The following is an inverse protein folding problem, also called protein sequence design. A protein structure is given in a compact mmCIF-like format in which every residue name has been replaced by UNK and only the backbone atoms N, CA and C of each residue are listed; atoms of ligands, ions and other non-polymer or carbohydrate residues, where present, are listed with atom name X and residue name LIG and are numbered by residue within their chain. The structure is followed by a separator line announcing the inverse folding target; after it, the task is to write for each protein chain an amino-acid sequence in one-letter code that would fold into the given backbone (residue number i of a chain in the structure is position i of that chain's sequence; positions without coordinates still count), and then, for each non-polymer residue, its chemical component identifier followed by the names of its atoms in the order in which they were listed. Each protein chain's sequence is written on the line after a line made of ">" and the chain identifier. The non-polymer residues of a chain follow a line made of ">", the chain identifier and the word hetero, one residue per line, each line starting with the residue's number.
data_IF_675940709897
#
_entry.id   IF_675940709897
#
_cell.length_a   1.000
_cell.length_b   1.000
_cell.length_c   1.000
_cell.angle_alpha   90.00
_cell.angle_beta   90.00
_cell.angle_gamma   90.00
#
_symmetry.space_group_name_H-M   'P 1'
#
loop_
_entity.id
_entity.type
_entity.pdbx_description
1 polymer ?
#
# COMPACT_ATOMS: atom_id res chain seq x y z
N UNK A 1 3.44 -1.13 -7.19
CA UNK A 1 3.06 0.12 -6.30
C UNK A 1 3.10 1.55 -7.33
N UNK A 2 2.27 2.33 -7.12
CA UNK A 2 1.96 3.58 -7.85
C UNK A 2 2.62 5.03 -7.18
N UNK A 3 3.64 5.61 -7.52
CA UNK A 3 3.94 6.78 -6.94
C UNK A 3 3.04 8.30 -7.93
N UNK A 4 3.23 9.61 -6.84
CA UNK A 4 2.82 10.49 -7.14
C UNK A 4 3.20 11.16 -8.60
N UNK A 5 3.64 10.84 -9.50
CA UNK A 5 4.74 11.05 -10.65
C UNK A 5 3.76 9.80 -12.00
N UNK A 6 2.90 9.43 -10.74
CA UNK A 6 1.99 8.26 -12.02
C UNK A 6 3.14 6.85 -12.40
N UNK A 7 4.39 6.56 -11.76
CA UNK A 7 5.09 5.80 -12.18
C UNK A 7 4.92 4.62 -11.13
N UNK A 8 5.22 3.21 -12.27
CA UNK A 8 4.99 1.69 -11.52
C UNK A 8 6.57 1.34 -11.06
N UNK A 9 6.78 1.22 -9.69
CA UNK A 9 7.27 0.05 -8.95
C UNK A 9 6.69 -1.27 -9.18
N UNK A 10 7.19 -1.76 -10.25
CA UNK A 10 7.01 -3.46 -9.74
C UNK A 10 7.54 -4.28 -8.70
N UNK A 11 6.65 -5.44 -7.93
CA UNK A 11 6.29 -5.75 -6.93
C UNK A 11 7.36 -7.26 -7.51
N UNK A 12 8.29 -7.72 -6.18
CA UNK A 12 8.79 -9.12 -6.16
C UNK A 12 7.83 -10.17 -5.79
N UNK A 13 8.16 -11.17 -6.34
CA UNK A 13 7.55 -12.29 -6.35
C UNK A 13 8.11 -12.57 -4.40
N UNK A 14 7.35 -13.43 -3.30
CA UNK A 14 7.65 -13.71 -2.15
C UNK A 14 7.50 -15.12 -2.43
N UNK A 15 8.11 -15.72 -1.14
CA UNK A 15 8.32 -16.93 -1.22
C UNK A 15 7.16 -18.16 -0.85
N UNK A 16 5.70 -17.12 -0.44
CA UNK A 16 4.40 -17.54 -0.18
C UNK A 16 3.66 -17.27 -1.41
N UNK A 17 4.19 -16.49 -2.23
CA UNK A 17 3.55 -16.25 -3.81
C UNK A 17 2.90 -14.43 -3.53
N UNK A 18 3.26 -13.85 -2.86
CA UNK A 18 2.79 -12.76 -1.93
C UNK A 18 3.65 -11.80 -3.38
N UNK A 19 2.94 -10.66 -3.24
CA UNK A 19 3.74 -9.20 -4.70
C UNK A 19 4.50 -8.78 -3.14
N UNK A 20 5.71 -8.48 -2.95
CA UNK A 20 6.37 -7.46 -2.05
C UNK A 20 7.19 -6.38 -2.93
N UNK A 21 6.44 -5.26 -2.19
CA UNK A 21 6.63 -3.99 -2.59
C UNK A 21 7.77 -3.61 -1.36
N UNK A 22 9.03 -3.11 -1.89
CA UNK A 22 9.70 -1.74 -0.64
C UNK A 22 9.45 -0.36 -0.72
N UNK A 23 8.94 0.13 0.17
CA UNK A 23 8.39 1.58 -0.38
C UNK A 23 8.90 2.30 0.98
N UNK A 24 9.45 3.56 0.77
CA UNK A 24 9.98 3.99 1.78
C UNK A 24 8.82 5.43 2.11
N UNK A 25 8.55 5.40 3.60
CA UNK A 25 7.42 6.26 4.49
C UNK A 25 8.19 7.06 4.94
N UNK A 26 7.67 8.40 5.43
CA UNK A 26 8.10 9.31 6.25
C UNK A 26 7.33 9.68 7.16
N UNK A 27 7.42 9.32 8.52
CA UNK A 27 6.33 9.25 9.88
C UNK A 27 6.72 10.62 10.01
N UNK A 28 5.30 11.61 9.90
CA UNK A 28 5.36 12.91 10.86
C UNK A 28 4.01 13.02 11.75
N UNK A 29 4.11 13.83 12.80
CA UNK A 29 3.24 14.75 13.58
C UNK A 29 2.40 15.17 12.69
N UNK A 30 0.91 15.35 12.99
CA UNK A 30 0.10 16.24 12.31
C UNK A 30 -0.35 17.36 13.03
N UNK A 31 -1.11 17.99 12.72
CA UNK A 31 -1.93 19.30 14.08
C UNK A 31 -2.12 19.06 15.39
N UNK A 32 -3.29 17.93 14.88
CA UNK A 32 -3.53 17.18 16.45
C UNK A 32 -2.54 16.02 17.08
N UNK A 33 -0.99 16.16 16.67
CA UNK A 33 0.01 15.11 17.64
C UNK A 33 -0.79 13.50 16.28
N UNK A 34 -1.97 13.27 15.79
CA UNK A 34 -1.84 12.34 14.74
C UNK A 34 -0.28 11.79 13.96
N UNK A 35 -0.40 10.71 13.57
CA UNK A 35 0.75 9.86 12.93
C UNK A 35 0.12 10.05 10.83
N UNK A 36 0.98 10.97 11.07
CA UNK A 36 1.14 11.26 9.13
C UNK A 36 1.98 10.54 8.06
N UNK A 37 1.67 9.50 7.82
CA UNK A 37 2.67 9.24 6.38
C UNK A 37 2.79 9.98 5.10
N UNK A 38 3.95 10.11 5.18
CA UNK A 38 4.13 10.91 3.55
C UNK A 38 5.07 10.32 2.93
N UNK A 39 5.54 10.83 1.70
CA UNK A 39 6.68 9.96 0.68
C UNK A 39 6.19 10.11 -0.73
N UNK A 40 6.85 9.44 -1.44
CA UNK A 40 6.49 9.59 -3.02
C UNK A 40 5.13 8.72 -3.07
N UNK A 41 5.17 7.76 -2.73
CA UNK A 41 4.12 6.44 -2.67
C UNK A 41 2.64 7.04 -1.62
N UNK A 42 3.08 7.93 -0.91
CA UNK A 42 1.91 8.07 0.28
C UNK A 42 0.56 9.62 -0.49
N UNK A 43 -0.27 9.05 -0.82
CA UNK A 43 -1.31 9.92 -1.56
C UNK A 43 -2.59 10.14 -0.87
N UNK A 44 -3.29 11.32 -1.03
CA UNK A 44 -4.49 11.63 -0.70
C UNK A 44 -3.84 13.08 0.77
N UNK A 45 -5.10 13.25 1.01
CA UNK A 45 -4.81 14.43 2.53
C UNK A 45 -4.22 14.07 3.63
N UNK A 46 -3.43 14.14 4.52
CA UNK A 46 -3.13 13.83 5.85
C UNK A 46 -4.21 13.02 6.43
N UNK A 47 -5.15 13.26 7.18
CA UNK A 47 -6.14 12.12 7.70
C UNK A 47 -7.01 11.05 6.51
N UNK A 48 -6.28 10.81 5.36
CA UNK A 48 -6.83 10.36 4.07
C UNK A 48 -5.60 9.54 3.68
N UNK A 49 -4.34 9.47 4.29
CA UNK A 49 -3.14 8.77 3.35
C UNK A 49 -3.36 7.16 2.96
N UNK A 50 -2.84 6.86 1.71
CA UNK A 50 -3.25 5.76 1.23
C UNK A 50 -2.32 5.43 -0.20
N UNK A 51 -1.69 4.13 -0.03
CA UNK A 51 -0.90 3.85 -1.22
C UNK A 51 -1.99 3.28 -2.46
N UNK A 52 -1.07 3.17 -4.09
CA UNK A 52 -1.77 2.76 -5.12
C UNK A 52 -1.32 1.14 -5.65
N UNK A 53 -1.90 0.18 -5.11
CA UNK A 53 -1.11 -0.62 -5.63
C UNK A 53 -2.15 -0.87 -7.04
N UNK A 54 -1.37 -0.91 -8.09
CA UNK A 54 -1.78 -0.18 -9.66
C UNK A 54 -1.64 -2.26 -10.52
N UNK A 55 -2.18 -2.21 -11.47
CA UNK A 55 -1.89 -2.76 -12.80
C UNK A 55 -2.24 -2.30 -14.10
N UNK A 56 -0.73 -2.44 -14.75
CA UNK A 56 -0.79 -2.28 -16.07
C UNK A 56 -0.80 -3.35 -16.87
N UNK A 57 -1.59 -3.02 -18.03
CA UNK A 57 -1.53 -3.78 -19.50
C UNK A 57 -0.58 -4.36 -20.58
N UNK A 58 0.20 -5.31 -21.02
CA UNK A 58 1.55 -4.95 -21.83
C UNK A 58 1.97 -3.62 -22.31
N UNK A 59 0.86 -3.63 -23.07
CA UNK A 59 1.83 -2.20 -23.16
C UNK A 59 1.29 -0.95 -22.86
N UNK A 60 1.85 -1.09 -21.14
CA UNK A 60 2.04 -0.03 -20.50
C UNK A 60 0.84 0.81 -20.04
N UNK A 61 -0.21 0.60 -20.57
CA UNK A 61 -1.59 1.08 -20.19
C UNK A 61 -2.18 0.78 -18.81
N UNK A 62 -2.27 1.65 -17.76
CA UNK A 62 -3.32 1.33 -16.98
C UNK A 62 -4.54 0.58 -16.69
N UNK A 63 -4.30 -0.72 -16.24
CA UNK A 63 -5.74 -1.24 -15.95
C UNK A 63 -6.65 -1.02 -14.89
N UNK A 64 -5.69 -0.85 -14.21
CA UNK A 64 -6.53 -0.46 -12.85
C UNK A 64 -6.08 -0.56 -11.65
N UNK A 65 -6.54 0.44 -10.14
CA UNK A 65 -5.49 0.40 -9.18
C UNK A 65 -6.77 0.60 -8.28
N UNK A 66 -6.08 0.12 -6.64
CA UNK A 66 -6.67 -0.30 -5.47
C UNK A 66 -5.96 0.87 -4.36
N UNK A 67 -6.74 1.71 -3.64
CA UNK A 67 -6.54 2.34 -3.01
C UNK A 67 -6.00 1.21 -1.40
N UNK A 68 -4.65 1.67 -1.32
CA UNK A 68 -4.63 0.81 -0.01
C UNK A 68 -4.31 1.55 1.25
N UNK A 69 -5.22 1.79 2.10
CA UNK A 69 -5.51 2.59 3.32
C UNK A 69 -4.45 2.72 4.41
N UNK A 70 -3.69 3.87 4.39
CA UNK A 70 -2.66 3.80 5.54
C UNK A 70 -3.58 5.08 6.61
N UNK A 71 -4.63 5.55 6.79
CA UNK A 71 -5.15 6.63 7.58
C UNK A 71 -5.56 5.39 8.86
N UNK A 72 -5.60 4.69 8.95
CA UNK A 72 -5.81 3.60 10.03
C UNK A 72 -4.75 3.21 11.42
N UNK A 73 -3.43 3.20 10.70
CA UNK A 73 -1.92 3.03 10.94
C UNK A 73 -1.72 4.39 12.39
N UNK A 74 -1.59 4.32 13.44
CA UNK A 74 -1.29 5.23 14.95
C UNK A 74 -0.08 4.92 15.30
N UNK A 75 0.51 5.80 16.24
CA UNK A 75 1.93 5.79 16.59
C UNK A 75 2.01 4.37 17.09
N UNK A 76 1.14 3.77 18.14
CA UNK A 76 0.97 2.53 18.52
C UNK A 76 1.72 1.39 17.70
N UNK A 77 0.56 1.49 16.86
CA UNK A 77 1.18 0.29 16.28
C UNK A 77 2.16 0.17 14.92
N UNK A 78 3.03 1.60 14.98
CA UNK A 78 4.17 1.53 14.24
C UNK A 78 5.53 1.42 15.35
N UNK A 79 5.29 1.78 16.91
CA UNK A 79 6.30 1.32 17.52
C UNK A 79 6.10 -0.20 18.30
N UNK A 80 4.89 -0.38 18.05
CA UNK A 80 4.47 -2.44 18.11
C UNK A 80 5.40 -2.99 17.39
N UNK A 81 5.00 -2.52 15.88
CA UNK A 81 5.92 -3.53 14.79
C UNK A 81 7.24 -2.80 15.17
N UNK A 82 7.88 -2.33 15.60
CA UNK A 82 9.53 -1.94 15.72
C UNK A 82 9.86 -2.64 16.61
N UNK A 83 9.15 -2.54 18.27
CA UNK A 83 9.84 -3.24 19.22
C UNK A 83 9.74 -4.86 19.44
N UNK A 84 8.58 -5.33 18.67
CA UNK A 84 8.16 -6.78 19.01
C UNK A 84 8.51 -7.34 17.38
N UNK A 85 8.82 -6.38 16.32
CA UNK A 85 9.61 -7.03 14.84
C UNK A 85 8.10 -7.93 14.29
N UNK A 86 7.20 -7.32 14.43
CA UNK A 86 5.61 -7.78 13.90
C UNK A 86 5.15 -6.56 12.94
N UNK A 87 5.34 -7.69 12.02
CA UNK A 87 4.40 -6.46 10.29
C UNK A 87 3.04 -5.58 11.20
N UNK A 88 2.91 -4.34 10.93
CA UNK A 88 1.05 -4.28 11.01
C UNK A 88 0.85 -4.68 9.63
N UNK A 89 -0.43 -5.32 10.17
CA UNK A 89 -1.47 -6.22 9.52
C UNK A 89 -2.80 -5.56 8.93
N UNK A 90 -3.49 -5.42 8.23
CA UNK A 90 -4.10 -5.00 7.82
C UNK A 90 -5.12 -6.15 6.41
N UNK A 91 -6.72 -5.28 5.94
CA UNK A 91 -7.14 -6.02 4.87
C UNK A 91 -7.39 -4.71 4.04
N UNK A 92 -7.20 -5.58 2.87
CA UNK A 92 -7.63 -4.49 1.88
C UNK A 92 -8.53 -5.05 0.83
N UNK A 93 -9.92 -4.25 1.06
CA UNK A 93 -10.99 -4.92 0.65
C UNK A 93 -11.40 -4.04 -0.88
N UNK A 94 -11.60 -5.17 -1.99
CA UNK A 94 -12.01 -4.15 -3.22
C UNK A 94 -13.75 -4.97 -3.49
N UNK A 95 -14.27 -4.10 -3.63
CA UNK A 95 -15.89 -4.59 -3.70
C UNK A 95 -15.94 -4.79 -4.89
N UNK A 96 -15.26 -4.21 -5.87
CA UNK A 96 -15.47 -4.52 -7.59
C UNK A 96 -14.23 -5.36 -8.09
N UNK A 97 -14.06 -6.51 -7.67
CA UNK A 97 -13.00 -7.04 -8.64
C UNK A 97 -13.42 -7.49 -10.08
N UNK A 98 -12.21 -7.53 -10.57
CA UNK A 98 -12.00 -7.74 -12.40
C UNK A 98 -10.60 -8.43 -12.07
N UNK A 99 -10.39 -9.32 -13.80
CA UNK A 99 -9.02 -10.05 -14.04
C UNK A 99 -8.60 -8.99 -15.32
N UNK A 100 -7.85 -9.09 -15.06
CA UNK A 100 -6.53 -8.63 -16.41
C UNK A 100 -6.78 -9.31 -17.60
N UNK A 101 -5.99 -8.58 -18.75
CA UNK A 101 -6.30 -9.63 -20.19
C UNK A 101 -5.52 -10.58 -19.80
N UNK A 102 -4.16 -10.05 -18.71
CA UNK A 102 -3.57 -11.44 -18.57
C UNK A 102 -3.49 -12.40 -17.60
N UNK A 103 -4.91 -12.68 -17.05
CA UNK A 103 -5.90 -13.48 -16.46
C UNK A 103 -4.84 -12.88 -14.65
N UNK A 104 -4.84 -12.26 -13.96
CA UNK A 104 -4.38 -11.65 -13.05
C UNK A 104 -5.99 -11.23 -12.67
N UNK A 105 -6.13 -11.60 -11.39
CA UNK A 105 -7.47 -11.50 -11.04
C UNK A 105 -6.97 -9.99 -9.85
N UNK A 106 -7.58 -8.68 -10.21
CA UNK A 106 -7.65 -7.56 -9.90
C UNK A 106 -8.66 -7.10 -8.45
N UNK A 107 -8.62 -7.31 -7.48
CA UNK A 107 -9.88 -6.94 -6.56
C UNK A 107 -9.48 -7.91 -5.34
N UNK A 108 -10.82 -7.92 -4.70
CA UNK A 108 -11.19 -8.75 -3.50
C UNK A 108 -10.76 -8.31 -1.88
N UNK A 109 -10.85 -9.34 -1.40
CA UNK A 109 -10.46 -9.19 0.10
C UNK A 109 -8.94 -9.39 -0.16
N UNK A 110 -7.97 -8.80 0.13
CA UNK A 110 -6.43 -9.31 0.14
C UNK A 110 -5.67 -8.92 1.54
N UNK A 111 -4.71 -9.89 2.73
CA UNK A 111 -4.18 -9.40 3.61
C UNK A 111 -3.33 -8.70 2.73
N UNK A 112 -3.13 -7.47 3.58
CA UNK A 112 -1.94 -6.68 3.74
C UNK A 112 -0.32 -6.44 4.71
N UNK A 113 0.23 -6.89 4.78
CA UNK A 113 0.87 -6.44 5.70
C UNK A 113 2.52 -5.59 5.65
N UNK A 114 2.73 -4.62 6.90
CA UNK A 114 3.49 -3.46 6.42
C UNK A 114 4.87 -3.96 7.43
N UNK A 115 6.17 -3.85 6.93
CA UNK A 115 7.58 -4.48 8.25
C UNK A 115 7.87 -3.17 8.05
N UNK A 116 7.51 -2.81 9.25
CA UNK A 116 8.71 -1.40 9.17
C UNK A 116 10.46 -2.02 9.28
N UNK A 117 10.75 -1.29 9.04
CA UNK A 117 12.52 -1.83 8.59
C UNK A 117 13.50 -0.83 9.54
#
# INVERSE_FOLDING_TARGET
>A
MQDKDGRLQLGLQGEAGEAVFDVTLQVKAGKSEELVLLGSFAHGPPGGRFLYLAWAEENGTLAQRLKIPLGGINWNDVRDSIEQQKPVVGLLVDHHPRVTSTGANIGGSRPVSWRVL
#
